data_IF_493320679848
#
_entry.id   IF_493320679848
#
_cell.length_a   1.000
_cell.length_b   1.000
_cell.length_c   1.000
_cell.angle_alpha   90.00
_cell.angle_beta   90.00
_cell.angle_gamma   90.00
#
_symmetry.space_group_name_H-M   'P 1'
#
loop_
_entity.id
_entity.type
_entity.pdbx_description
1 polymer ?
#
# COMPACT_ATOMS: atom_id res chain seq x y z
N UNK A 1 3.68 -13.48 -29.61
CA UNK A 1 4.07 -12.29 -28.44
C UNK A 1 4.10 -12.66 -27.08
N UNK A 2 4.85 -12.62 -26.17
CA UNK A 2 4.44 -13.03 -24.80
C UNK A 2 3.69 -11.34 -24.93
N UNK A 3 2.59 -11.73 -24.09
CA UNK A 3 1.27 -10.13 -23.73
C UNK A 3 2.08 -9.79 -22.02
N UNK A 4 2.65 -8.63 -23.24
CA UNK A 4 3.87 -7.54 -22.54
C UNK A 4 2.59 -7.72 -20.85
N UNK A 5 3.11 -7.93 -19.83
CA UNK A 5 2.27 -7.69 -18.53
C UNK A 5 2.74 -6.22 -18.02
N UNK A 6 1.39 -5.53 -18.80
CA UNK A 6 1.46 -4.14 -18.37
C UNK A 6 1.31 -4.23 -16.90
N UNK A 7 1.87 -3.65 -16.02
CA UNK A 7 1.97 -3.48 -14.94
C UNK A 7 0.47 -2.80 -14.34
N UNK A 8 -0.20 -3.78 -13.44
CA UNK A 8 -1.44 -3.11 -13.47
C UNK A 8 -1.48 -1.63 -12.60
N UNK A 9 -2.35 -1.02 -13.38
CA UNK A 9 -2.32 0.36 -12.92
C UNK A 9 -2.98 -0.12 -11.42
N UNK A 10 -2.75 0.16 -10.11
CA UNK A 10 -3.61 0.45 -8.73
C UNK A 10 -4.17 1.71 -8.75
N UNK A 11 -5.85 1.76 -9.00
CA UNK A 11 -6.88 2.94 -8.31
C UNK A 11 -6.73 3.01 -6.95
N UNK A 12 -6.66 3.57 -6.28
CA UNK A 12 -6.01 3.54 -4.72
C UNK A 12 -7.33 4.53 -4.51
N UNK A 13 -8.13 4.58 -4.01
CA UNK A 13 -8.80 5.43 -2.84
C UNK A 13 -8.68 5.07 -1.45
N UNK A 14 -7.85 6.37 -0.32
CA UNK A 14 -7.87 6.35 0.32
C UNK A 14 -8.63 6.95 1.42
N UNK A 15 -9.39 6.29 2.59
CA UNK A 15 -9.98 6.78 3.63
C UNK A 15 -9.31 6.90 5.38
N UNK A 16 -9.35 8.32 5.00
CA UNK A 16 -8.47 8.86 6.52
C UNK A 16 -9.44 8.98 7.58
N UNK A 17 -9.27 7.72 8.65
CA UNK A 17 -10.14 8.35 9.77
C UNK A 17 -9.47 10.18 10.54
N UNK A 18 -10.52 11.06 11.22
CA UNK A 18 -10.58 11.87 11.77
C UNK A 18 -9.91 11.98 12.64
N UNK A 19 -9.61 10.77 13.29
CA UNK A 19 -8.69 10.96 14.91
C UNK A 19 -7.67 9.42 14.37
N UNK A 20 -6.64 8.77 14.71
CA UNK A 20 -5.93 7.76 14.88
C UNK A 20 -6.90 6.97 15.79
N UNK A 21 -7.05 5.83 16.11
CA UNK A 21 -7.75 4.97 16.86
C UNK A 21 -6.15 4.14 17.44
N UNK A 22 -5.73 3.97 18.69
CA UNK A 22 -5.42 2.90 19.23
C UNK A 22 -5.95 2.13 19.76
N UNK A 23 -5.33 0.98 19.42
CA UNK A 23 -5.87 -0.52 19.52
C UNK A 23 -5.38 -1.01 20.92
N UNK A 24 -6.33 -1.47 21.76
CA UNK A 24 -5.82 -2.49 22.87
C UNK A 24 -6.65 -3.66 23.06
N UNK A 25 -5.92 -4.42 23.49
CA UNK A 25 -6.66 -6.23 23.91
C UNK A 25 -7.68 -5.73 25.10
N UNK A 26 -7.70 -5.39 26.18
CA UNK A 26 -8.22 -5.15 27.25
C UNK A 26 -8.03 -6.13 28.44
N UNK A 27 -6.88 -6.82 28.17
CA UNK A 27 -6.32 -7.66 29.14
C UNK A 27 -5.80 -7.34 30.65
N UNK A 28 -6.13 -5.97 30.41
CA UNK A 28 -5.34 -5.40 31.77
C UNK A 28 -5.87 -4.41 32.46
N UNK A 29 -6.06 -4.45 33.97
CA UNK A 29 -7.02 -3.62 34.21
C UNK A 29 -7.09 -2.34 34.54
N UNK A 30 -7.83 -1.79 34.13
CA UNK A 30 -8.07 0.10 33.30
C UNK A 30 -8.05 0.00 32.41
N UNK A 31 -7.33 -0.60 31.43
CA UNK A 31 -7.34 -0.79 29.61
C UNK A 31 -8.10 -1.10 29.40
N UNK A 32 -9.93 -0.84 28.99
CA UNK A 32 -10.58 -1.22 28.08
C UNK A 32 -10.00 -1.64 26.69
N UNK A 33 -10.99 -2.52 25.96
CA UNK A 33 -10.74 -3.43 24.40
C UNK A 33 -11.02 -2.13 23.58
N UNK A 34 -10.23 -1.69 23.02
CA UNK A 34 -9.98 -1.10 21.76
C UNK A 34 -10.16 -1.47 20.55
N UNK A 35 -10.91 -1.87 20.07
CA UNK A 35 -10.93 -2.41 18.40
C UNK A 35 -11.75 -1.36 17.18
N UNK A 36 -11.30 -1.31 15.83
CA UNK A 36 -11.74 -0.64 15.06
C UNK A 36 -13.12 -1.56 13.98
N UNK A 37 -14.37 -0.93 14.04
CA UNK A 37 -15.16 -2.25 12.88
C UNK A 37 -15.39 -0.48 12.16
N UNK A 38 -15.29 -0.94 10.51
CA UNK A 38 -15.45 -0.26 9.67
C UNK A 38 -15.83 -0.93 8.53
N UNK A 39 -15.99 -0.14 7.91
CA UNK A 39 -16.81 -0.59 6.28
C UNK A 39 -16.55 0.25 4.87
N UNK A 40 -16.28 -0.29 4.36
CA UNK A 40 -16.15 -0.32 2.77
C UNK A 40 -17.18 1.29 2.78
N UNK A 41 -16.59 2.32 2.01
CA UNK A 41 -17.27 3.60 1.57
C UNK A 41 -18.32 3.55 0.99
N UNK A 42 -17.63 2.91 -0.15
CA UNK A 42 -18.87 2.90 -1.52
C UNK A 42 -18.71 1.08 -1.87
N UNK A 43 -19.75 0.90 -2.42
CA UNK A 43 -20.54 -0.34 -3.11
C UNK A 43 -19.65 -0.99 -4.06
N UNK A 44 -18.80 -1.95 -3.81
CA UNK A 44 -17.25 -2.30 -5.09
C UNK A 44 -17.06 -3.72 -4.39
N UNK A 45 -16.60 -4.18 -5.67
CA UNK A 45 -15.76 -5.12 -5.58
C UNK A 45 -14.13 -5.04 -5.79
N UNK A 46 -13.85 -4.32 -4.34
CA UNK A 46 -12.80 -4.25 -4.50
C UNK A 46 -11.82 -5.38 -4.62
N UNK A 47 -10.37 -5.09 -5.77
CA UNK A 47 -9.47 -5.98 -5.31
C UNK A 47 -8.72 -6.46 -4.29
N UNK A 48 -8.38 -5.86 -3.47
CA UNK A 48 -7.54 -5.16 -2.47
C UNK A 48 -7.64 -4.36 -1.53
N UNK A 49 -7.72 -4.19 -0.08
CA UNK A 49 -7.55 -3.39 1.04
C UNK A 49 -6.15 -3.15 1.69
N UNK A 50 -5.98 -1.75 1.87
CA UNK A 50 -4.42 -1.89 2.46
C UNK A 50 -5.10 -0.98 4.03
N UNK A 51 -4.54 -1.03 5.00
CA UNK A 51 -4.75 -0.87 6.03
C UNK A 51 -3.19 -0.17 6.59
N UNK A 52 -3.40 1.38 6.76
CA UNK A 52 -1.95 2.06 7.67
C UNK A 52 -2.26 2.21 8.66
N UNK A 53 -0.95 2.21 9.60
CA UNK A 53 -0.83 1.99 10.85
C UNK A 53 0.26 2.73 11.58
N UNK A 54 0.16 3.24 13.04
CA UNK A 54 1.01 3.85 13.57
C UNK A 54 1.54 3.34 14.65
N UNK A 55 3.48 2.73 14.72
CA UNK A 55 3.70 2.78 16.13
C UNK A 55 4.64 3.78 16.54
N UNK A 56 3.99 3.57 17.66
CA UNK A 56 5.13 5.18 18.32
C UNK A 56 6.26 4.94 19.04
N UNK A 57 6.49 3.73 18.90
CA UNK A 57 7.29 2.97 19.86
C UNK A 57 7.44 1.67 19.92
N UNK A 58 8.30 0.82 19.29
CA UNK A 58 8.71 -0.76 20.20
C UNK A 58 9.67 -1.16 20.72
N UNK A 59 9.72 -1.17 22.20
CA UNK A 59 10.76 -1.34 22.95
C UNK A 59 10.19 -1.60 24.22
N UNK A 60 11.09 -2.62 25.22
CA UNK A 60 10.95 -2.45 26.63
C UNK A 60 12.03 -2.28 27.21
N UNK A 61 12.15 -1.54 28.58
CA UNK A 61 13.01 -1.06 29.10
C UNK A 61 13.05 -1.44 30.00
N UNK A 62 14.63 -2.41 30.42
CA UNK A 62 14.73 -2.96 32.00
C UNK A 62 14.79 -2.27 33.11
N UNK A 63 14.94 -2.79 33.86
CA UNK A 63 15.57 -1.93 35.51
C UNK A 63 16.97 -0.85 35.43
N UNK A 64 17.54 -1.54 34.79
CA UNK A 64 18.49 -1.05 34.89
C UNK A 64 19.07 0.12 33.27
N UNK A 65 17.46 0.54 32.58
CA UNK A 65 17.57 1.68 31.93
C UNK A 65 18.25 0.91 30.52
N UNK A 66 18.38 -0.14 30.20
CA UNK A 66 18.62 -0.83 28.92
C UNK A 66 17.47 -0.95 28.01
N UNK A 67 17.57 -0.66 26.59
CA UNK A 67 16.84 -0.52 25.59
C UNK A 67 16.48 -1.98 25.40
N UNK A 68 15.61 -2.68 25.25
CA UNK A 68 15.57 -3.92 24.37
C UNK A 68 14.30 -3.89 23.11
N UNK A 69 14.51 -4.79 22.31
CA UNK A 69 13.45 -5.02 21.53
C UNK A 69 12.18 -5.16 21.91
N UNK A 70 11.02 -4.92 21.20
CA UNK A 70 9.73 -5.87 21.64
C UNK A 70 8.88 -6.05 20.39
N UNK A 71 7.72 -7.08 20.86
CA UNK A 71 6.89 -6.97 19.73
C UNK A 71 5.55 -6.85 19.88
N UNK A 72 4.46 -6.72 18.99
CA UNK A 72 3.17 -5.84 19.02
C UNK A 72 3.01 -7.45 17.52
N UNK A 73 1.10 -7.82 17.99
CA UNK A 73 0.58 -8.21 17.03
C UNK A 73 -0.52 -7.50 17.26
N UNK A 74 -1.06 -7.87 16.10
CA UNK A 74 -3.10 -7.31 15.49
C UNK A 74 -3.51 -8.57 14.25
N UNK A 75 -4.41 -8.63 14.54
CA UNK A 75 -5.24 -8.89 13.60
C UNK A 75 -6.44 -8.06 12.75
N UNK A 76 -6.63 -8.76 11.44
CA UNK A 76 -7.66 -8.98 10.85
C UNK A 76 -8.53 -9.28 10.34
N UNK A 77 -9.83 -9.16 10.79
CA UNK A 77 -10.81 -9.56 10.04
C UNK A 77 -12.00 -9.13 9.24
N UNK A 78 -11.84 -9.67 7.86
CA UNK A 78 -12.77 -9.27 6.46
C UNK A 78 -13.85 -9.99 6.73
N UNK A 79 -15.23 -9.18 6.64
CA UNK A 79 -16.72 -9.90 6.43
C UNK A 79 -17.24 -9.22 5.39
N UNK A 80 -18.27 -9.97 4.47
CA UNK A 80 -19.08 -9.48 3.40
C UNK A 80 -19.65 -8.06 4.02
N UNK A 81 -20.24 -7.84 2.95
CA UNK A 81 -20.75 -5.94 3.92
C UNK A 81 -21.93 -6.53 4.78
N UNK A 82 -23.17 -7.51 4.65
CA UNK A 82 -23.98 -7.88 5.96
C UNK A 82 -22.52 -7.72 7.37
N UNK A 83 -21.57 -8.41 7.41
CA UNK A 83 -20.40 -8.39 8.48
C UNK A 83 -21.05 -9.92 9.34
N UNK A 84 -21.61 -10.90 8.31
CA UNK A 84 -22.28 -11.89 9.11
C UNK A 84 -21.48 -13.46 8.41
N UNK A 85 -20.42 -12.63 7.20
CA UNK A 85 -19.49 -14.11 6.75
C UNK A 85 -18.32 -13.51 6.75
N UNK A 86 -17.44 -14.64 7.38
CA UNK A 86 -15.86 -13.98 6.92
C UNK A 86 -15.44 -14.43 5.58
N UNK A 87 -15.03 -13.43 4.64
CA UNK A 87 -14.70 -14.04 3.11
C UNK A 87 -12.91 -14.69 3.30
N UNK A 88 -12.31 -14.54 4.71
CA UNK A 88 -11.39 -15.23 4.64
C UNK A 88 -10.69 -15.77 5.84
N UNK A 89 -9.44 -15.78 6.14
CA UNK A 89 -8.93 -16.27 7.35
C UNK A 89 -8.40 -15.25 8.10
N UNK A 90 -8.44 -15.11 9.52
CA UNK A 90 -7.78 -13.80 10.10
C UNK A 90 -6.60 -14.06 9.97
N UNK A 91 -6.24 -12.39 9.31
CA UNK A 91 -5.00 -11.76 8.97
C UNK A 91 -4.21 -11.45 10.14
N UNK A 92 -3.31 -12.12 11.32
CA UNK A 92 -2.06 -12.00 11.94
C UNK A 92 -0.83 -11.68 11.55
N UNK A 93 -0.75 -10.01 11.85
CA UNK A 93 0.48 -9.44 11.96
C UNK A 93 1.29 -9.56 13.28
N UNK A 94 2.16 -9.82 12.86
CA UNK A 94 3.46 -9.56 13.92
C UNK A 94 4.88 -8.86 13.71
N UNK A 95 4.76 -7.73 14.80
CA UNK A 95 5.64 -6.93 14.07
C UNK A 95 6.85 -6.77 15.66
N UNK A 96 8.02 -6.96 14.93
CA UNK A 96 8.95 -7.20 15.84
C UNK A 96 10.51 -6.68 15.60
N UNK A 97 11.15 -5.83 16.39
CA UNK A 97 12.12 -4.46 15.95
C UNK A 97 12.24 -3.81 17.67
N UNK A 98 12.76 -2.94 17.29
CA UNK A 98 13.93 -2.21 18.50
C UNK A 98 13.48 -0.76 17.88
N UNK A 99 12.80 0.26 18.21
CA UNK A 99 12.54 1.45 18.18
C UNK A 99 11.91 2.42 19.45
N UNK A 100 12.52 3.33 19.15
CA UNK A 100 11.88 4.63 20.06
C UNK A 100 11.21 5.96 18.96
N UNK A 101 11.35 5.63 17.61
CA UNK A 101 10.48 6.98 17.12
C UNK A 101 9.20 6.22 16.31
N UNK A 102 8.73 7.19 16.27
CA UNK A 102 7.19 6.70 15.44
C UNK A 102 7.90 6.56 13.97
N UNK A 103 7.00 5.05 13.95
CA UNK A 103 7.08 4.16 12.49
C UNK A 103 5.64 3.92 11.62
N UNK A 104 5.58 3.74 10.87
CA UNK A 104 4.47 3.81 9.90
C UNK A 104 4.58 2.81 8.83
N UNK A 105 3.48 1.83 9.05
CA UNK A 105 3.70 0.75 7.89
C UNK A 105 2.52 0.75 7.59
N UNK A 106 2.29 -0.24 6.26
CA UNK A 106 0.90 -0.53 6.15
C UNK A 106 0.21 -2.32 5.68
N UNK A 107 -0.70 -2.84 5.72
CA UNK A 107 -1.00 -4.31 5.69
C UNK A 107 -2.02 -4.54 4.46
N UNK A 108 -1.31 -5.16 3.34
CA UNK A 108 -2.51 -4.61 2.09
C UNK A 108 -2.46 -6.32 2.36
N UNK A 109 -4.02 -5.96 1.95
CA UNK A 109 -4.75 -7.57 2.31
C UNK A 109 -5.68 -7.83 0.70
N UNK A 110 -4.92 -8.84 -0.15
CA UNK A 110 -6.25 -9.17 -1.61
C UNK A 110 -7.32 -9.95 -1.38
N UNK A 111 -7.78 -9.60 -1.90
CA UNK A 111 -9.26 -10.41 -1.45
C UNK A 111 -9.50 -11.30 -2.75
N UNK A 112 -9.94 -12.51 -2.62
CA UNK A 112 -10.19 -13.75 -3.08
C UNK A 112 -11.44 -13.36 -4.32
N UNK A 113 -10.65 -13.77 -5.53
CA UNK A 113 -11.48 -13.30 -6.92
C UNK A 113 -13.12 -14.00 -6.30
N UNK A 114 -13.45 -15.54 -5.63
CA UNK A 114 -14.15 -15.92 -5.60
C UNK A 114 -15.27 -15.53 -4.20
N UNK A 115 -14.96 -14.36 -3.73
CA UNK A 115 -15.17 -13.76 -2.47
C UNK A 115 -15.11 -12.22 -2.57
N UNK A 116 -15.28 -11.85 -3.66
CA UNK A 116 -15.43 -10.23 -4.02
C UNK A 116 -17.11 -10.24 -4.21
N UNK A 117 -17.43 -9.07 -3.34
CA UNK A 117 -19.00 -8.58 -3.03
C UNK A 117 -19.05 -7.10 -3.43
N UNK A 118 -19.67 -6.74 -4.50
CA UNK A 118 -20.24 -5.50 -5.53
C UNK A 118 -20.80 -4.67 -4.25
N UNK A 119 -21.32 -5.48 -3.04
CA UNK A 119 -22.12 -4.15 -1.92
C UNK A 119 -20.88 -3.64 -1.09
N UNK A 120 -19.48 -4.68 -0.91
CA UNK A 120 -18.35 -3.86 -0.36
C UNK A 120 -18.22 -5.00 1.22
N UNK A 121 -17.54 -4.51 2.19
CA UNK A 121 -16.84 -5.34 2.63
C UNK A 121 -16.94 -4.70 4.61
N UNK A 122 -17.30 -5.30 5.04
CA UNK A 122 -16.85 -4.72 6.61
C UNK A 122 -15.50 -5.27 7.17
N UNK A 123 -14.69 -4.83 8.27
CA UNK A 123 -13.62 -5.09 8.91
C UNK A 123 -13.39 -5.16 10.05
N UNK A 124 -12.75 -5.89 11.25
CA UNK A 124 -12.55 -5.56 12.17
C UNK A 124 -11.03 -5.63 12.53
N UNK A 125 -10.44 -4.34 13.28
CA UNK A 125 -8.91 -4.73 13.82
C UNK A 125 -9.09 -4.44 14.79
N UNK A 126 -7.91 -5.55 15.59
CA UNK A 126 -7.66 -5.82 16.79
C UNK A 126 -6.51 -6.01 17.20
N UNK A 127 -5.32 -5.45 18.71
CA UNK A 127 -4.42 -5.82 18.78
C UNK A 127 -4.87 -6.76 19.50
N UNK A 128 -3.85 -8.50 19.16
CA UNK A 128 -3.80 -9.76 19.42
C UNK A 128 -2.68 -9.80 20.51
N UNK A 129 -1.71 -8.90 20.62
CA UNK A 129 -0.42 -8.81 21.94
C UNK A 129 -1.01 -8.14 22.82
N UNK A 130 -0.84 -8.74 24.15
CA UNK A 130 -0.77 -8.31 25.30
C UNK A 130 -0.97 -6.97 25.58
N UNK A 131 -1.51 -6.08 26.51
CA UNK A 131 -1.61 -4.79 26.59
C UNK A 131 -1.04 -4.53 28.06
N UNK A 132 0.66 -3.42 28.14
CA UNK A 132 1.22 -3.49 29.44
C UNK A 132 0.79 -2.08 30.33
N UNK A 133 0.67 -1.88 31.61
CA UNK A 133 0.39 -0.74 32.12
C UNK A 133 1.86 -0.07 32.52
N UNK A 134 3.17 -1.03 32.60
CA UNK A 134 4.12 -0.25 32.24
C UNK A 134 4.50 0.87 31.16
N UNK A 135 4.79 2.13 31.59
CA UNK A 135 5.23 3.21 31.16
C UNK A 135 6.97 2.52 30.53
N UNK A 136 7.50 1.39 30.41
CA UNK A 136 8.97 1.56 30.18
C UNK A 136 8.05 0.05 28.88
N UNK A 137 7.31 -0.11 28.86
CA UNK A 137 6.84 -0.86 27.33
C UNK A 137 6.25 0.20 26.26
N UNK A 138 6.82 0.05 25.10
CA UNK A 138 5.84 0.70 24.14
C UNK A 138 5.59 -0.48 23.05
N UNK A 139 4.25 -0.47 22.69
CA UNK A 139 3.59 -0.89 22.08
C UNK A 139 2.73 -0.62 21.43
N UNK A 140 2.04 0.44 21.29
CA UNK A 140 1.26 1.30 21.21
C UNK A 140 0.89 1.04 19.65
N UNK A 141 0.40 0.38 18.96
CA UNK A 141 -0.88 0.37 17.67
C UNK A 141 -1.38 1.33 17.43
N UNK A 142 -1.48 1.93 16.65
CA UNK A 142 -2.70 2.64 16.34
C UNK A 142 -3.23 3.04 14.68
N UNK A 143 -4.31 2.48 14.32
CA UNK A 143 -4.97 3.12 12.75
C UNK A 143 -5.20 4.05 12.22
N UNK A 144 -4.77 4.40 11.29
CA UNK A 144 -4.50 5.88 10.79
C UNK A 144 -6.24 6.14 9.81
N UNK A 145 -6.02 4.88 8.91
CA UNK A 145 -6.86 4.89 7.86
C UNK A 145 -6.49 3.63 6.59
N UNK A 146 -7.60 3.65 5.83
CA UNK A 146 -7.59 2.25 4.44
C UNK A 146 -7.62 2.81 3.61
N UNK A 147 -6.71 1.78 2.79
CA UNK A 147 -7.05 2.31 1.17
C UNK A 147 -7.77 1.07 0.26
N UNK A 148 -9.04 1.96 -0.18
CA UNK A 148 -9.58 1.25 -1.39
C UNK A 148 -8.56 0.48 -2.96
N UNK A 149 -8.50 -0.59 -3.14
CA UNK A 149 -8.02 -0.74 -4.21
C UNK A 149 -8.35 -1.48 -5.12
N UNK A 150 -8.55 -1.19 -6.71
CA UNK A 150 -8.85 -1.47 -7.87
C UNK A 150 -7.39 -1.97 -9.17
N UNK A 151 -7.60 -3.58 -9.24
CA UNK A 151 -6.75 -3.23 -10.15
C UNK A 151 -7.15 -3.19 -12.09
N UNK A 152 -6.65 -2.41 -12.17
CA UNK A 152 -7.03 -2.09 -13.67
C UNK A 152 -6.41 -2.11 -14.47
N UNK A 153 -6.52 -3.28 -15.43
CA UNK A 153 -5.66 -3.84 -16.41
C UNK A 153 -6.02 -2.77 -17.39
N UNK A 154 -4.98 -1.87 -17.59
CA UNK A 154 -4.85 -0.99 -18.77
C UNK A 154 -3.76 -1.72 -19.90
N UNK A 155 -4.16 -1.36 -21.24
CA UNK A 155 -3.65 -1.65 -22.37
C UNK A 155 -3.49 -0.97 -23.19
N UNK A 156 -1.86 -0.31 -23.26
CA UNK A 156 -1.58 1.31 -23.99
C UNK A 156 -1.12 0.59 -25.35
N UNK A 157 -2.16 -0.26 -26.24
CA UNK A 157 -1.71 -0.10 -27.47
C UNK A 157 -1.05 0.65 -28.44
N UNK A 158 0.05 0.31 -29.23
CA UNK A 158 1.68 1.10 -29.81
C UNK A 158 1.80 2.58 -28.81
N UNK A 159 2.08 1.92 -27.89
CA UNK A 159 2.39 2.91 -26.49
C UNK A 159 4.15 2.16 -25.93
N UNK A 160 5.42 2.86 -25.84
CA UNK A 160 6.62 1.86 -25.09
C UNK A 160 6.29 2.18 -24.05
N UNK A 161 6.76 1.13 -23.36
CA UNK A 161 6.44 1.13 -21.54
C UNK A 161 7.91 0.87 -20.78
N UNK A 162 8.49 1.19 -20.01
CA UNK A 162 9.26 0.67 -19.71
C UNK A 162 8.92 0.75 -17.74
N UNK A 163 8.91 -0.15 -17.07
CA UNK A 163 8.63 -0.25 -15.27
C UNK A 163 10.79 -0.76 -14.67
N UNK A 164 10.48 0.14 -13.89
CA UNK A 164 11.56 -0.46 -13.19
C UNK A 164 10.95 -0.50 -11.78
N UNK A 165 11.87 -1.64 -11.58
CA UNK A 165 11.76 -1.71 -9.71
C UNK A 165 13.15 -1.62 -8.98
N UNK A 166 12.79 -1.23 -8.10
CA UNK A 166 14.20 -0.70 -7.38
C UNK A 166 14.04 -1.31 -6.09
N UNK A 167 14.86 -2.15 -5.87
CA UNK A 167 15.09 -2.61 -4.08
C UNK A 167 16.33 -1.64 -3.64
N UNK A 168 15.88 -1.15 -2.49
CA UNK A 168 16.37 -0.19 -1.74
C UNK A 168 17.53 -1.33 -0.73
N UNK A 169 18.71 -0.94 -1.26
CA UNK A 169 20.03 -1.27 0.03
C UNK A 169 20.76 -0.10 0.77
N UNK A 170 21.28 -0.85 1.33
CA UNK A 170 21.97 0.35 2.66
C UNK A 170 23.28 0.67 2.15
N UNK A 171 24.02 0.58 0.96
CA UNK A 171 24.63 0.80 0.10
C UNK A 171 23.59 2.34 -1.01
N UNK A 172 22.68 2.00 -1.31
CA UNK A 172 22.57 3.16 -2.37
C UNK A 172 21.07 3.84 -1.38
N UNK A 173 21.70 4.70 -0.69
CA UNK A 173 20.25 5.22 0.13
C UNK A 173 20.24 7.13 -0.32
N UNK A 174 21.02 7.28 -1.03
CA UNK A 174 21.01 8.50 -1.47
C UNK A 174 19.71 8.91 -2.86
N UNK A 175 18.28 8.34 -3.01
CA UNK A 175 17.68 8.94 -3.83
C UNK A 175 17.51 7.90 -4.61
N UNK A 176 16.88 8.37 -5.60
CA UNK A 176 16.32 7.35 -6.95
C UNK A 176 17.32 7.60 -8.22
N UNK A 177 17.89 6.35 -8.38
CA UNK A 177 18.93 6.54 -9.39
C UNK A 177 18.38 6.98 -10.52
N UNK A 178 18.67 8.09 -11.54
CA UNK A 178 18.50 8.46 -12.90
C UNK A 178 18.94 7.55 -13.79
N UNK A 179 17.98 7.49 -14.55
CA UNK A 179 17.88 6.13 -15.79
C UNK A 179 17.93 6.90 -17.13
N UNK A 180 18.59 6.89 -18.02
CA UNK A 180 18.90 6.86 -19.61
C UNK A 180 18.33 5.94 -20.12
N UNK A 181 17.66 5.95 -21.26
CA UNK A 181 17.64 5.03 -22.38
C UNK A 181 17.45 5.64 -23.97
N UNK A 182 17.65 4.91 -24.68
CA UNK A 182 17.55 5.11 -26.18
C UNK A 182 16.11 4.31 -26.67
N UNK A 183 15.46 5.19 -26.86
CA UNK A 183 14.39 5.26 -27.78
C UNK A 183 14.39 5.34 -29.01
N UNK A 184 13.89 4.17 -29.66
CA UNK A 184 13.56 4.19 -31.85
C UNK A 184 12.04 4.86 -31.77
N UNK A 185 11.67 5.65 -32.00
CA UNK A 185 10.58 6.19 -32.48
C UNK A 185 9.91 5.24 -33.21
N UNK A 186 8.82 5.48 -33.84
CA UNK A 186 7.92 4.96 -34.34
C UNK A 186 8.21 5.51 -36.40
N UNK A 187 8.46 4.60 -37.04
CA UNK A 187 9.29 4.83 -38.46
C UNK A 187 7.73 5.21 -39.16
N UNK A 188 7.68 5.97 -39.43
CA UNK A 188 5.98 6.39 -40.22
C UNK A 188 6.85 6.53 -41.39
N UNK A 189 5.81 5.46 -42.65
CA UNK A 189 6.04 5.48 -44.19
C UNK A 189 5.22 6.80 -44.31
N UNK A 190 6.16 7.60 -45.12
CA UNK A 190 5.68 8.42 -45.91
C UNK A 190 5.68 8.76 -47.35
N UNK A 191 4.49 8.63 -48.46
CA UNK A 191 4.32 8.75 -49.62
C UNK A 191 5.55 8.81 -50.44
N UNK A 192 6.39 8.36 -51.31
CA UNK A 192 7.43 8.28 -52.27
C UNK A 192 7.32 9.82 -52.94
N UNK A 193 6.10 10.33 -52.97
CA UNK A 193 5.89 11.45 -53.22
C UNK A 193 5.51 12.64 -52.66
N UNK A 194 5.99 12.50 -51.21
CA UNK A 194 5.97 13.47 -50.50
C UNK A 194 7.06 14.65 -50.44
N UNK A 195 6.93 15.95 -50.59
CA UNK A 195 7.70 17.04 -50.71
C UNK A 195 8.32 17.49 -49.12
N UNK A 196 9.37 17.24 -48.37
CA UNK A 196 9.54 17.86 -47.41
C UNK A 196 9.54 19.13 -47.37
N UNK A 197 8.86 19.77 -46.83
CA UNK A 197 9.53 21.44 -46.07
C UNK A 197 10.68 21.00 -45.50
N UNK A 198 11.36 22.11 -46.24
CA UNK A 198 12.94 21.86 -45.50
C UNK A 198 13.38 23.50 -45.08
N UNK A 199 13.72 23.76 -43.66
CA UNK A 199 13.93 24.90 -43.64
C UNK A 199 15.26 25.40 -44.15
N UNK A 200 15.62 26.89 -44.43
CA UNK A 200 16.68 27.30 -44.97
C UNK A 200 18.18 27.24 -44.14
N UNK A 201 18.08 26.33 -43.31
CA UNK A 201 19.20 25.43 -42.27
C UNK A 201 19.71 24.53 -43.21
N UNK A 202 18.46 23.96 -44.15
CA UNK A 202 18.68 22.75 -44.72
C UNK A 202 17.94 21.17 -43.84
N UNK A 203 17.69 21.45 -42.46
CA UNK A 203 16.72 20.47 -42.33
C UNK A 203 15.77 20.62 -42.30
N UNK A 204 14.47 19.57 -42.01
CA UNK A 204 12.86 18.79 -42.16
C UNK A 204 12.13 20.01 -41.48
N UNK A 205 11.11 20.61 -41.76
CA UNK A 205 10.59 21.60 -41.13
C UNK A 205 9.39 20.41 -40.06
N UNK A 206 9.84 20.05 -39.13
CA UNK A 206 8.55 18.92 -38.62
C UNK A 206 7.06 19.63 -38.08
N UNK A 207 7.18 21.47 -37.89
CA UNK A 207 5.96 21.58 -38.31
C UNK A 207 4.78 21.60 -39.01
N UNK A 208 5.48 21.72 -39.98
CA UNK A 208 4.39 21.39 -41.47
C UNK A 208 4.08 19.46 -41.80
N UNK A 209 4.54 19.21 -40.84
CA UNK A 209 3.95 17.43 -40.86
C UNK A 209 2.81 17.11 -39.90
#
# INVERSE_FOLDING_TARGET
QPALRVFGQEIATPQNLTSKVSLKKGNVAGIPESKIELQSTTNFAWDALRFSFELRGLINQDAQGNIHGHEAELTIDIFNNTGTEKIMDTITRKIVGKTNVLFKFDVSVLIPEDKKDDEGYKFTIKKSSDDSDSSKIHDNISVRGWTEIEFTKQAYPRTAHVGYAIKAHSEHTAGIPNFTSLVKGLLVKVPANYNQPILETGEIDWREL
#
